data_IF_666534926113
#
_entry.id   IF_666534926113
#
_cell.length_a   1.000
_cell.length_b   1.000
_cell.length_c   1.000
_cell.angle_alpha   90.00
_cell.angle_beta   90.00
_cell.angle_gamma   90.00
#
_symmetry.space_group_name_H-M   'P 1'
#
loop_
_entity.id
_entity.type
_entity.pdbx_description
1 polymer ?
#
# COMPACT_ATOMS: atom_id res chain seq x y z
N UNK A 1 -11.21 1.56 4.91
CA UNK A 1 -9.76 2.36 6.11
C UNK A 1 -9.01 1.18 6.86
N UNK A 2 -8.16 0.95 6.83
CA UNK A 2 -7.36 -0.13 7.71
C UNK A 2 -7.09 1.02 8.99
N UNK A 3 -6.99 0.64 10.64
CA UNK A 3 -6.93 1.74 11.30
C UNK A 3 -5.74 1.42 11.87
N UNK A 4 -4.92 1.72 12.63
CA UNK A 4 -3.76 1.40 13.32
C UNK A 4 -3.37 0.25 13.79
N UNK A 5 -4.28 -0.78 14.52
CA UNK A 5 -4.55 -1.98 15.32
C UNK A 5 -4.04 -2.57 14.12
N UNK A 6 -4.23 -2.43 12.76
CA UNK A 6 -4.14 -3.69 11.71
C UNK A 6 -2.99 -3.85 11.09
N UNK A 7 -2.18 -2.34 11.19
CA UNK A 7 -0.66 -1.87 10.85
C UNK A 7 0.18 -3.12 10.21
N UNK A 8 0.01 -3.93 10.97
CA UNK A 8 0.90 -5.26 11.02
C UNK A 8 0.12 -6.36 9.98
N UNK A 9 -0.96 -6.45 9.36
CA UNK A 9 -1.91 -7.53 9.25
C UNK A 9 -2.48 -6.95 7.25
N UNK A 10 -1.63 -5.28 7.18
CA UNK A 10 -2.25 -4.48 6.18
C UNK A 10 -2.05 -5.36 4.80
N UNK A 11 -0.87 -6.63 4.74
CA UNK A 11 -0.81 -7.06 3.53
C UNK A 11 -2.08 -7.85 3.38
N UNK A 12 -1.86 -8.65 4.29
CA UNK A 12 -3.39 -9.68 4.55
C UNK A 12 -4.77 -9.20 4.05
N UNK A 13 -5.05 -7.66 4.67
CA UNK A 13 -6.37 -7.06 4.24
C UNK A 13 -6.53 -6.70 3.09
N UNK A 14 -5.55 -6.56 2.31
CA UNK A 14 -5.44 -5.76 1.20
C UNK A 14 -5.63 -7.72 0.18
N UNK A 15 -4.46 -8.64 0.35
CA UNK A 15 -4.73 -10.10 -0.16
C UNK A 15 -6.37 -10.41 -0.50
N UNK A 16 -7.26 -10.56 0.80
CA UNK A 16 -8.92 -10.61 1.28
C UNK A 16 -9.70 -9.74 0.68
N UNK A 17 -9.17 -8.21 0.22
CA UNK A 17 -9.93 -7.24 -0.49
C UNK A 17 -9.85 -7.53 -1.90
N UNK A 18 -8.69 -8.00 -2.81
CA UNK A 18 -8.65 -8.69 -3.84
C UNK A 18 -8.92 -9.72 -3.98
N UNK A 19 -9.43 -10.97 -3.30
CA UNK A 19 -9.78 -11.83 -3.16
C UNK A 19 -11.47 -12.13 -3.53
N UNK A 20 -11.98 -11.53 -2.46
CA UNK A 20 -13.13 -11.17 -2.67
C UNK A 20 -13.85 -10.38 -3.86
N UNK A 21 -12.71 -10.05 -4.98
CA UNK A 21 -12.86 -9.49 -5.85
C UNK A 21 -13.00 -7.47 -6.16
N UNK A 22 -12.58 -7.21 -5.32
CA UNK A 22 -12.76 -5.98 -5.32
C UNK A 22 -11.48 -5.19 -6.43
N UNK A 23 -12.18 -4.25 -6.56
CA UNK A 23 -11.07 -3.37 -7.56
C UNK A 23 -10.38 -2.16 -6.61
N UNK A 24 -9.34 -2.22 -6.30
CA UNK A 24 -8.40 -1.01 -5.72
C UNK A 24 -8.56 0.22 -6.84
N UNK A 25 -9.24 1.26 -6.60
CA UNK A 25 -8.99 2.83 -7.24
C UNK A 25 -8.23 3.65 -6.92
N UNK A 26 -7.96 3.57 -5.48
CA UNK A 26 -6.72 4.61 -4.62
C UNK A 26 -6.88 3.85 -3.81
N UNK A 27 -5.58 3.88 -3.03
CA UNK A 27 -4.95 4.05 -1.63
C UNK A 27 -3.69 5.08 -1.33
N UNK A 28 -4.09 5.29 0.06
CA UNK A 28 -3.01 5.79 0.43
C UNK A 28 -2.77 5.62 2.02
N UNK A 29 -1.08 5.85 2.81
CA UNK A 29 -1.57 6.07 4.34
C UNK A 29 -1.23 7.20 4.23
N UNK A 30 -2.14 7.35 5.80
CA UNK A 30 -1.75 8.96 5.96
C UNK A 30 -2.18 9.53 7.35
N UNK A 31 -1.79 10.22 8.05
CA UNK A 31 -1.86 10.61 9.29
C UNK A 31 -3.12 11.26 9.28
N UNK A 32 -4.33 11.18 10.28
CA UNK A 32 -5.12 12.14 10.68
C UNK A 32 -5.13 13.05 12.07
N UNK A 33 -5.47 14.35 11.56
CA UNK A 33 -4.92 15.13 13.09
C UNK A 33 -6.49 14.83 13.83
N UNK A 34 -6.56 15.20 14.97
CA UNK A 34 -8.14 15.47 16.12
C UNK A 34 -9.05 15.88 15.17
N UNK A 35 -8.97 17.41 14.27
CA UNK A 35 -9.82 17.89 13.63
C UNK A 35 -10.55 16.81 12.54
N UNK A 36 -9.67 16.43 11.77
CA UNK A 36 -10.11 15.34 10.69
C UNK A 36 -10.36 14.21 10.83
N UNK A 37 -10.53 13.60 11.88
CA UNK A 37 -10.44 12.39 12.70
C UNK A 37 -12.12 12.77 13.20
N UNK A 38 -12.33 13.84 14.01
CA UNK A 38 -13.66 14.64 14.10
C UNK A 38 -14.64 14.72 12.99
N UNK A 39 -14.05 15.26 12.12
CA UNK A 39 -14.98 15.39 10.71
C UNK A 39 -15.06 14.16 10.06
N UNK A 40 -14.59 13.26 10.24
CA UNK A 40 -14.51 11.59 9.74
C UNK A 40 -15.66 11.14 10.47
N UNK A 41 -15.51 10.92 11.67
CA UNK A 41 -16.73 10.31 12.71
C UNK A 41 -17.86 11.24 13.02
N UNK A 42 -18.01 12.60 12.25
CA UNK A 42 -18.91 13.68 13.24
C UNK A 42 -20.03 12.68 13.59
N UNK A 43 -20.91 12.07 13.09
CA UNK A 43 -22.33 10.90 13.22
C UNK A 43 -21.87 10.33 14.34
N UNK A 44 -21.06 10.10 15.36
CA UNK A 44 -20.82 9.12 16.33
C UNK A 44 -20.64 10.65 17.52
N UNK A 45 -20.84 11.50 17.07
CA UNK A 45 -20.31 13.26 17.98
C UNK A 45 -21.23 13.04 19.29
N UNK A 46 -20.68 12.77 20.23
CA UNK A 46 -21.84 12.82 21.65
C UNK A 46 -21.78 10.88 22.35
N UNK A 47 -21.42 10.12 21.35
CA UNK A 47 -21.63 9.13 22.16
C UNK A 47 -20.41 8.62 23.32
N UNK A 48 -21.03 7.36 23.27
CA UNK A 48 -19.70 7.70 25.29
C UNK A 48 -18.33 6.99 24.42
N UNK A 49 -18.52 6.18 23.34
CA UNK A 49 -17.20 5.72 22.79
C UNK A 49 -16.37 6.91 21.83
N UNK A 50 -16.61 7.91 21.72
CA UNK A 50 -16.26 8.86 20.64
C UNK A 50 -14.76 9.24 20.80
N UNK A 51 -15.14 9.84 21.56
CA UNK A 51 -13.57 10.52 22.45
C UNK A 51 -12.22 9.13 22.91
N UNK A 52 -13.03 8.00 22.91
CA UNK A 52 -11.77 6.81 22.81
C UNK A 52 -11.66 6.40 21.40
N UNK A 53 -12.26 6.77 20.40
CA UNK A 53 -12.18 6.63 18.79
C UNK A 53 -11.46 7.42 18.37
N UNK A 54 -11.69 8.54 18.28
CA UNK A 54 -10.77 9.61 17.77
C UNK A 54 -9.16 9.54 18.35
N UNK A 55 -8.98 9.37 19.92
CA UNK A 55 -7.42 9.28 20.37
C UNK A 55 -7.05 8.12 20.11
N UNK A 56 -7.78 7.03 19.53
CA UNK A 56 -7.33 6.19 19.06
C UNK A 56 -7.10 6.00 17.16
N UNK A 57 -7.54 6.93 16.29
CA UNK A 57 -7.30 6.70 15.16
C UNK A 57 -6.16 7.86 14.30
N UNK A 58 -6.00 8.99 15.55
CA UNK A 58 -4.99 10.13 15.63
C UNK A 58 -3.69 9.22 16.49
N UNK A 59 -3.80 8.42 16.95
CA UNK A 59 -2.64 7.89 17.75
C UNK A 59 -1.47 6.81 16.15
N UNK A 60 -1.82 7.20 15.39
CA UNK A 60 -0.74 6.16 14.17
C UNK A 60 -1.52 6.58 12.82
N UNK A 61 -0.72 6.13 11.98
CA UNK A 61 -1.08 6.39 10.42
C UNK A 61 -2.25 4.94 10.08
N UNK A 62 -3.40 5.46 9.56
CA UNK A 62 -4.23 4.73 8.43
C UNK A 62 -4.36 4.44 7.37
N UNK A 63 -4.27 3.75 6.70
CA UNK A 63 -4.72 3.14 5.08
C UNK A 63 -6.22 3.11 4.31
N UNK A 64 -6.19 4.63 4.10
CA UNK A 64 -7.57 4.73 3.35
C UNK A 64 -7.16 4.29 1.77
N UNK A 65 -8.43 3.55 1.61
CA UNK A 65 -8.81 2.64 0.70
C UNK A 65 -9.89 2.83 -0.17
N UNK A 66 -9.88 3.09 -1.35
CA UNK A 66 -11.32 3.42 -2.50
C UNK A 66 -11.24 2.04 -3.13
N UNK A 67 -12.78 1.24 -3.24
CA UNK A 67 -12.56 0.49 -3.47
C UNK A 67 -13.90 0.32 -4.66
N UNK A 68 -14.11 -0.79 -5.46
CA UNK A 68 -15.01 -0.60 -6.86
C UNK A 68 -15.43 -2.38 -6.48
N UNK A 69 -16.33 -2.15 -6.90
CA UNK A 69 -17.30 -3.52 -7.56
C UNK A 69 -18.80 -3.31 -7.45
N UNK A 70 -19.39 -4.36 -7.87
CA UNK A 70 -20.71 -3.96 -7.77
C UNK A 70 -21.10 -4.58 -6.37
N UNK A 71 -22.51 -3.76 -6.16
CA UNK A 71 -22.64 -3.59 -4.71
C UNK A 71 -21.85 -3.53 -3.20
N UNK A 72 -20.39 -2.68 -3.86
CA UNK A 72 -19.26 -2.19 -3.33
C UNK A 72 -20.01 -2.63 -1.83
N UNK A 73 -20.16 -1.47 -1.28
CA UNK A 73 -20.56 -1.01 0.19
C UNK A 73 -21.13 -2.05 0.49
N UNK A 74 -22.29 -3.37 0.50
CA UNK A 74 -22.58 -4.35 0.96
C UNK A 74 -22.03 -5.06 1.15
N UNK A 75 -21.08 -5.40 -0.30
CA UNK A 75 -20.23 -6.63 -0.24
C UNK A 75 -18.89 -6.37 0.82
N UNK A 76 -18.49 -5.15 1.00
CA UNK A 76 -17.89 -4.53 2.09
C UNK A 76 -18.00 -4.77 3.34
N UNK A 77 -19.45 -4.39 3.54
CA UNK A 77 -19.75 -4.62 4.97
C UNK A 77 -19.87 -6.25 5.30
N UNK A 78 -20.28 -6.97 4.60
CA UNK A 78 -20.16 -8.20 4.76
C UNK A 78 -18.91 -8.92 4.61
N UNK A 79 -17.74 -8.82 4.30
CA UNK A 79 -16.62 -8.86 4.38
C UNK A 79 -16.09 -8.47 5.51
N UNK A 80 -16.40 -6.76 6.28
CA UNK A 80 -15.70 -6.98 7.13
C UNK A 80 -16.18 -7.39 8.53
N UNK A 81 -17.40 -7.69 8.47
CA UNK A 81 -18.04 -8.46 9.89
C UNK A 81 -17.87 -9.89 10.14
N UNK A 82 -18.11 -10.61 8.93
CA UNK A 82 -17.50 -12.33 8.63
C UNK A 82 -16.48 -12.73 8.62
N UNK A 83 -15.27 -12.23 8.03
CA UNK A 83 -13.76 -12.49 8.05
C UNK A 83 -12.75 -11.06 8.74
N UNK A 84 -12.81 -9.75 8.22
CA UNK A 84 -11.99 -9.06 8.96
C UNK A 84 -11.66 -8.53 10.30
N UNK A 85 -12.97 -8.26 10.68
CA UNK A 85 -12.55 -7.83 12.36
C UNK A 85 -12.53 -9.21 12.86
N UNK A 86 -13.43 -10.36 12.82
CA UNK A 86 -13.07 -11.66 13.20
C UNK A 86 -11.95 -11.74 13.57
N UNK A 87 -11.09 -11.71 12.51
CA UNK A 87 -9.16 -12.51 12.54
C UNK A 87 -8.43 -10.57 13.39
N UNK A 88 -8.83 -9.61 12.92
CA UNK A 88 -7.81 -8.63 12.87
C UNK A 88 -8.23 -7.74 14.13
N UNK A 89 -9.45 -7.54 14.58
CA UNK A 89 -10.05 -6.85 15.89
C UNK A 89 -10.00 -7.25 17.09
N UNK A 90 -9.44 -6.39 17.76
CA UNK A 90 -9.26 -6.30 18.91
C UNK A 90 -9.83 -6.60 19.61
N UNK A 91 -11.18 -5.19 19.72
CA UNK A 91 -12.67 -4.77 20.78
C UNK A 91 -13.11 -3.84 19.46
N UNK A 92 -14.51 -3.09 20.16
CA UNK A 92 -15.34 -2.89 19.53
C UNK A 92 -14.82 -1.44 19.11
N UNK A 93 -13.77 -0.95 19.29
CA UNK A 93 -13.31 0.37 19.18
C UNK A 93 -11.96 0.24 18.30
N UNK A 94 -10.85 -0.86 18.32
CA UNK A 94 -9.94 -1.36 17.87
C UNK A 94 -10.35 -3.06 17.63
N UNK A 95 -10.98 -2.50 15.76
CA UNK A 95 -11.54 -3.71 15.25
C UNK A 95 -10.64 -3.93 14.27
N UNK A 96 -9.62 -2.79 13.66
CA UNK A 96 -8.70 -3.73 12.19
C UNK A 96 -9.55 -2.08 11.12
N UNK A 97 -10.65 -2.22 10.90
CA UNK A 97 -11.20 -1.99 9.51
C UNK A 97 -12.51 -0.90 9.75
N UNK A 98 -12.51 0.33 9.23
CA UNK A 98 -13.88 0.93 8.98
C UNK A 98 -14.00 0.73 7.43
N UNK A 99 -15.82 0.69 7.64
CA UNK A 99 -16.61 0.74 6.19
C UNK A 99 -17.50 1.48 6.21
N UNK A 100 -17.56 2.28 4.87
CA UNK A 100 -19.04 3.53 4.99
C UNK A 100 -19.94 2.84 4.74
N UNK A 101 -21.34 3.23 5.55
CA UNK A 101 -22.38 2.43 6.05
C UNK A 101 -23.29 2.46 4.16
N UNK A 102 -23.60 3.28 3.71
CA UNK A 102 -23.99 4.02 2.69
C UNK A 102 -23.39 4.86 1.43
N UNK A 103 -23.56 4.43 0.36
CA UNK A 103 -23.22 5.41 -1.19
C UNK A 103 -22.79 6.43 -1.10
N UNK A 104 -23.67 7.20 0.25
CA UNK A 104 -23.54 8.75 0.14
C UNK A 104 -22.18 9.26 1.07
N UNK A 105 -22.25 8.44 1.91
CA UNK A 105 -21.13 8.34 2.97
C UNK A 105 -19.68 7.66 2.12
N UNK A 106 -19.88 6.45 1.74
CA UNK A 106 -18.65 6.39 1.05
C UNK A 106 -18.19 7.77 -0.16
N UNK A 107 -19.50 8.38 -1.00
CA UNK A 107 -18.90 9.58 -1.34
C UNK A 107 -18.12 10.42 -1.05
N UNK A 108 -18.57 10.40 0.49
CA UNK A 108 -18.09 11.55 1.59
C UNK A 108 -16.35 11.64 1.93
N UNK A 109 -17.16 10.26 2.43
CA UNK A 109 -15.54 9.68 3.13
C UNK A 109 -14.58 9.95 1.52
N UNK A 110 -14.68 9.02 0.54
CA UNK A 110 -13.56 9.17 -0.79
C UNK A 110 -12.82 10.46 -0.91
N UNK A 111 -14.59 11.54 -1.32
CA UNK A 111 -13.53 13.04 -0.92
C UNK A 111 -12.71 13.39 0.30
N UNK A 112 -13.15 12.80 0.94
CA UNK A 112 -12.53 13.48 2.50
C UNK A 112 -11.12 12.90 2.39
N UNK A 113 -10.61 11.78 2.01
CA UNK A 113 -9.09 11.04 1.55
C UNK A 113 -8.44 11.42 0.40
N UNK A 114 -8.99 11.30 -0.66
CA UNK A 114 -8.65 11.42 -2.25
C UNK A 114 -9.24 12.73 -3.03
N UNK A 115 -9.78 14.05 -2.42
CA UNK A 115 -10.34 15.14 -3.24
C UNK A 115 -8.80 15.73 -3.23
N UNK A 116 -9.20 17.09 -4.01
CA UNK A 116 -8.22 18.03 -3.92
C UNK A 116 -7.60 18.88 -2.37
N UNK A 117 -8.87 18.67 -1.72
CA UNK A 117 -8.87 19.23 -0.45
C UNK A 117 -8.68 18.36 0.86
N UNK A 118 -7.73 17.56 -0.08
CA UNK A 118 -7.84 16.10 1.49
C UNK A 118 -7.31 16.36 2.56
N UNK A 119 -7.97 16.02 3.82
CA UNK A 119 -7.15 16.36 5.28
C UNK A 119 -6.50 15.58 5.25
N UNK A 120 -5.95 14.24 4.97
CA UNK A 120 -5.30 13.03 4.68
C UNK A 120 -3.82 13.54 4.64
N UNK A 121 -2.99 13.99 5.46
CA UNK A 121 -1.22 14.11 5.66
C UNK A 121 -0.63 12.66 5.51
N UNK A 122 0.19 13.50 4.50
CA UNK A 122 1.35 12.17 4.12
C UNK A 122 2.17 11.49 5.04
N UNK A 123 2.37 10.31 5.24
CA UNK A 123 3.07 9.52 6.75
C UNK A 123 4.28 9.60 6.08
N UNK A 124 5.00 10.05 4.95
CA UNK A 124 6.72 9.48 4.52
C UNK A 124 7.44 10.32 5.44
N UNK A 125 8.88 10.04 5.53
CA UNK A 125 9.65 10.20 6.72
C UNK A 125 10.68 10.46 6.71
N UNK A 126 11.08 10.02 4.91
CA UNK A 126 12.12 10.00 3.77
C UNK A 126 13.69 9.90 5.27
N UNK A 127 14.17 9.31 5.78
CA UNK A 127 15.25 8.70 6.14
C UNK A 127 15.39 6.84 6.27
N UNK A 128 16.25 6.71 6.33
CA UNK A 128 16.74 5.04 6.71
C UNK A 128 16.08 4.49 5.64
N UNK A 129 15.57 4.79 4.17
CA UNK A 129 14.46 4.46 3.53
C UNK A 129 14.91 4.13 1.99
N UNK A 130 13.86 3.30 1.83
CA UNK A 130 14.53 2.76 -0.02
C UNK A 130 12.87 2.84 -0.56
N UNK A 131 12.59 3.22 -2.12
CA UNK A 131 11.40 3.28 -2.68
C UNK A 131 10.88 1.92 -3.03
N UNK A 132 10.47 1.47 -2.68
CA UNK A 132 9.43 -0.38 -2.87
C UNK A 132 8.70 0.23 -3.91
N UNK A 133 8.29 -0.07 -5.57
CA UNK A 133 7.30 -0.51 -6.60
C UNK A 133 6.65 -1.52 -6.39
N UNK A 134 5.37 -1.90 -6.37
CA UNK A 134 4.94 -3.18 -6.63
C UNK A 134 4.18 -2.92 -8.08
N UNK A 135 5.13 -3.45 -8.46
CA UNK A 135 4.77 -3.26 -10.48
C UNK A 135 3.65 -3.96 -10.83
N UNK A 136 2.63 -3.29 -11.54
CA UNK A 136 1.26 -3.13 -12.30
C UNK A 136 0.95 -5.13 -12.21
N UNK A 137 1.42 -5.83 -12.94
CA UNK A 137 0.85 -7.41 -12.99
C UNK A 137 1.02 -8.13 -12.08
N UNK A 138 1.38 -7.42 -10.77
CA UNK A 138 1.13 -7.40 -9.37
C UNK A 138 0.35 -6.89 -8.80
N UNK A 139 0.13 -5.40 -8.38
CA UNK A 139 -0.61 -4.61 -8.03
C UNK A 139 -1.99 -4.77 -8.10
N UNK A 140 -2.55 -5.42 -9.15
CA UNK A 140 -4.15 -5.95 -9.35
C UNK A 140 -4.08 -7.41 -9.17
N UNK A 141 -3.30 -7.93 -8.26
CA UNK A 141 -3.61 -9.59 -7.96
C UNK A 141 -3.93 -9.13 -6.42
N UNK A 142 -4.55 -10.53 -6.45
CA UNK A 142 -3.81 -11.04 -4.69
C UNK A 142 -2.79 -10.95 -3.67
N UNK A 143 -1.79 -10.64 -4.51
CA UNK A 143 -0.46 -10.77 -4.56
C UNK A 143 0.10 -9.92 -4.04
N UNK A 144 -0.28 -8.53 -4.30
CA UNK A 144 -0.19 -7.22 -3.63
C UNK A 144 -0.39 -7.26 -2.68
N UNK A 145 -1.07 -8.15 -1.03
CA UNK A 145 -1.05 -7.95 0.20
C UNK A 145 -0.22 -8.93 0.35
N UNK A 146 0.24 -10.23 0.00
CA UNK A 146 1.39 -10.96 0.13
C UNK A 146 2.58 -10.18 -0.28
N UNK A 147 2.98 -9.56 -0.89
CA UNK A 147 4.12 -8.54 -1.48
C UNK A 147 4.75 -7.79 -0.64
N UNK A 148 3.43 -7.09 0.14
CA UNK A 148 3.14 -6.28 1.49
C UNK A 148 2.79 -6.95 2.62
N UNK A 149 2.45 -7.90 2.92
CA UNK A 149 2.81 -8.80 4.14
C UNK A 149 4.39 -9.59 4.52
N UNK A 150 4.86 -9.75 2.98
CA UNK A 150 6.64 -10.09 3.50
C UNK A 150 7.17 -9.12 3.80
N UNK A 151 6.67 -8.01 3.54
CA UNK A 151 8.00 -6.55 3.77
C UNK A 151 7.80 -6.23 5.31
N UNK A 152 6.57 -6.61 5.77
CA UNK A 152 6.16 -6.47 7.11
C UNK A 152 7.11 -7.27 7.97
N UNK A 153 6.82 -9.02 7.45
CA UNK A 153 7.30 -10.08 8.32
C UNK A 153 8.63 -9.90 8.56
N UNK A 154 9.45 -9.34 7.88
CA UNK A 154 10.71 -9.47 7.02
C UNK A 154 11.13 -8.42 8.56
N UNK A 155 10.22 -7.61 8.69
CA UNK A 155 10.94 -6.83 9.98
C UNK A 155 11.65 -5.32 9.37
N UNK A 156 11.16 -5.14 8.10
CA UNK A 156 10.91 -3.22 7.47
C UNK A 156 9.71 -3.08 7.87
N UNK A 157 9.70 -1.61 8.45
CA UNK A 157 8.25 -0.40 8.61
C UNK A 157 8.19 -0.26 7.33
N UNK A 158 7.19 -0.09 6.61
CA UNK A 158 6.20 0.84 5.80
C UNK A 158 6.07 2.16 6.35
N UNK A 159 6.32 2.96 6.09
CA UNK A 159 5.92 4.52 6.84
C UNK A 159 5.26 5.52 5.69
N UNK A 160 4.93 4.98 4.25
CA UNK A 160 3.74 5.24 3.66
C UNK A 160 3.72 4.43 2.24
N UNK A 161 2.46 4.61 1.50
CA UNK A 161 1.68 4.06 1.05
C UNK A 161 0.92 4.03 -0.05
N UNK A 162 1.12 4.44 -1.45
CA UNK A 162 0.17 5.11 -2.47
C UNK A 162 0.09 4.09 -3.85
N UNK A 163 -1.18 4.34 -4.12
CA UNK A 163 -1.45 3.59 -5.39
C UNK A 163 -1.27 4.67 -6.28
N UNK A 164 -0.58 4.30 -7.35
CA UNK A 164 -0.27 5.57 -8.18
C UNK A 164 -0.54 4.39 -9.99
N UNK A 165 -0.64 5.61 -10.72
CA UNK A 165 -1.06 5.03 -12.27
C UNK A 165 -0.07 6.34 -12.99
N UNK A 166 1.49 5.86 -13.55
CA UNK A 166 2.48 7.02 -14.07
C UNK A 166 2.34 6.99 -15.52
N UNK A 167 2.33 7.60 -16.17
CA UNK A 167 2.19 8.16 -17.51
C UNK A 167 3.53 7.60 -17.80
N UNK A 168 3.38 7.00 -19.39
CA UNK A 168 4.98 6.88 -19.73
C UNK A 168 5.87 7.49 -19.84
N UNK A 169 5.81 8.50 -19.92
CA UNK A 169 7.42 10.00 -19.42
C UNK A 169 7.53 9.87 -18.39
N UNK A 170 6.93 9.70 -17.27
CA UNK A 170 7.21 9.61 -15.60
C UNK A 170 7.94 8.26 -15.82
N UNK A 171 7.56 7.34 -15.90
CA UNK A 171 8.08 6.30 -16.10
C UNK A 171 9.45 6.03 -16.70
N UNK A 172 9.60 6.88 -17.55
CA UNK A 172 10.71 6.84 -18.34
C UNK A 172 11.62 8.17 -17.85
N UNK A 173 11.31 8.91 -16.85
CA UNK A 173 12.40 9.67 -16.11
C UNK A 173 12.46 8.58 -14.71
N UNK A 174 11.79 8.17 -14.05
CA UNK A 174 11.87 7.23 -13.14
C UNK A 174 13.20 5.78 -13.42
N UNK A 175 12.51 5.50 -14.89
CA UNK A 175 13.63 4.50 -14.60
C UNK A 175 15.25 4.60 -15.29
N UNK A 176 15.39 5.91 -15.35
CA UNK A 176 16.59 6.63 -17.11
C UNK A 176 17.55 6.37 -16.36
N UNK A 177 18.31 5.72 -15.04
CA UNK A 177 19.56 5.44 -14.71
C UNK A 177 19.35 3.48 -15.26
N UNK A 178 18.33 3.17 -15.46
CA UNK A 178 18.60 2.17 -16.30
C UNK A 178 18.68 2.07 -17.93
N UNK A 179 18.84 3.30 -18.64
CA UNK A 179 18.46 3.64 -19.91
C UNK A 179 20.09 2.91 -20.61
N UNK A 180 20.55 2.54 -21.89
CA UNK A 180 21.53 2.14 -22.42
C UNK A 180 21.82 0.86 -21.74
N UNK A 181 21.50 0.62 -19.75
CA UNK A 181 22.11 -0.39 -18.88
C UNK A 181 21.50 -2.08 -19.35
N UNK A 182 20.17 -1.90 -19.13
CA UNK A 182 19.49 -3.04 -19.29
C UNK A 182 18.83 -2.95 -20.96
N UNK A 183 18.72 -4.14 -21.20
CA UNK A 183 18.04 -4.19 -22.88
C UNK A 183 16.80 -4.24 -23.07
N UNK A 184 16.03 -4.64 -21.96
CA UNK A 184 14.41 -5.06 -21.63
C UNK A 184 13.88 -3.83 -21.47
N UNK A 185 14.91 -1.94 -20.96
CA UNK A 185 14.49 -0.84 -20.53
C UNK A 185 12.81 -0.45 -21.08
N UNK A 186 13.29 -0.59 -22.08
CA UNK A 186 11.80 0.15 -22.86
C UNK A 186 10.79 -0.97 -22.44
N UNK A 187 10.89 -2.30 -22.61
CA UNK A 187 9.50 -3.00 -22.29
C UNK A 187 9.74 -2.80 -20.44
N UNK A 188 9.94 -2.37 -19.64
CA UNK A 188 9.97 -2.24 -18.29
C UNK A 188 9.40 -1.28 -18.58
N UNK A 189 9.72 0.04 -18.72
CA UNK A 189 8.96 1.62 -19.16
C UNK A 189 7.15 1.47 -19.42
N UNK A 190 7.10 0.27 -20.71
CA UNK A 190 5.94 0.00 -21.42
C UNK A 190 5.09 -1.11 -20.15
N UNK A 191 5.60 -1.20 -19.45
CA UNK A 191 5.08 -2.68 -17.88
C UNK A 191 4.53 -1.65 -16.86
N UNK A 192 5.36 -1.09 -16.25
CA UNK A 192 5.17 0.03 -15.47
C UNK A 192 3.86 1.06 -15.62
N UNK A 193 3.93 1.98 -17.13
CA UNK A 193 3.57 2.47 -17.54
C UNK A 193 1.74 1.74 -18.00
N UNK A 194 1.60 0.14 -18.18
CA UNK A 194 0.47 -0.35 -18.65
C UNK A 194 -0.46 -0.14 -17.08
N UNK A 195 -0.42 -0.12 -16.10
CA UNK A 195 -1.56 0.18 -14.98
C UNK A 195 -1.12 0.69 -13.90
N UNK A 196 -2.21 0.59 -12.78
CA UNK A 196 -1.52 0.99 -11.26
C UNK A 196 -0.28 0.24 -10.82
N UNK A 197 0.39 0.92 -9.93
CA UNK A 197 1.61 0.57 -9.15
C UNK A 197 0.77 0.59 -7.08
N UNK A 198 1.86 0.32 -6.54
CA UNK A 198 1.28 0.63 -5.41
C UNK A 198 3.04 0.66 -4.67
N UNK A 199 3.76 2.38 -4.71
CA UNK A 199 4.43 2.67 -4.22
C UNK A 199 5.03 2.52 -2.86
N UNK A 200 5.69 2.33 -2.20
CA UNK A 200 6.11 2.22 -0.93
C UNK A 200 6.91 2.86 -0.49
N UNK A 201 7.33 3.85 0.94
CA UNK A 201 8.19 4.04 1.22
C UNK A 201 8.78 2.63 2.43
N UNK A 202 9.98 1.88 2.19
CA UNK A 202 10.36 1.49 3.31
C UNK A 202 11.34 1.82 4.05
N UNK A 203 11.64 1.31 5.50
CA UNK A 203 12.23 1.93 6.27
C UNK A 203 12.94 1.23 7.40
N UNK A 204 14.27 0.89 7.45
CA UNK A 204 15.18 0.20 8.20
C UNK A 204 16.38 0.77 8.57
N UNK A 205 17.65 0.51 9.35
CA UNK A 205 18.56 1.04 9.19
C UNK A 205 19.69 0.30 7.96
N UNK A 206 20.35 1.16 7.08
CA UNK A 206 20.52 0.70 5.99
C UNK A 206 19.65 0.15 5.06
N UNK A 207 17.92 0.45 4.63
CA UNK A 207 17.06 0.60 4.19
C UNK A 207 17.72 -0.21 2.92
N UNK A 208 18.41 0.25 1.93
CA UNK A 208 18.31 -0.23 0.69
C UNK A 208 19.24 -1.11 0.38
N UNK A 209 20.35 -0.94 1.31
CA UNK A 209 21.28 -2.84 1.17
C UNK A 209 20.62 -4.15 1.76
N UNK A 210 19.70 -3.52 2.89
CA UNK A 210 18.77 -4.79 3.68
C UNK A 210 17.80 -5.23 2.56
N UNK A 211 17.03 -4.35 2.59
CA UNK A 211 15.53 -4.32 0.87
C UNK A 211 16.47 -4.97 -0.01
N UNK A 212 17.09 -4.45 -0.72
CA UNK A 212 17.74 -5.60 -2.30
C UNK A 212 18.16 -6.84 -1.45
N UNK A 213 18.63 -7.11 -0.53
CA UNK A 213 18.97 -8.71 -0.24
C UNK A 213 17.56 -9.56 -0.34
N UNK A 214 16.27 -8.49 0.48
CA UNK A 214 14.74 -8.89 0.78
C UNK A 214 14.51 -9.37 -1.02
N UNK A 215 14.52 -8.18 -2.01
CA UNK A 215 13.87 -8.20 -2.93
C UNK A 215 14.71 -9.38 -3.92
N UNK A 216 16.11 -9.46 -3.84
CA UNK A 216 17.28 -10.27 -4.65
C UNK A 216 17.31 -9.89 -6.06
N UNK A 217 17.60 -10.71 -7.00
CA UNK A 217 18.35 -10.66 -8.44
C UNK A 217 17.41 -10.11 -9.05
N UNK A 218 17.90 -8.84 -9.96
CA UNK A 218 16.92 -8.41 -11.14
C UNK A 218 16.02 -9.69 -11.79
N UNK A 219 16.95 -10.33 -12.56
CA UNK A 219 15.99 -12.05 -13.59
C UNK A 219 15.64 -12.47 -12.09
N UNK A 220 14.23 -13.36 -12.36
CA UNK A 220 13.76 -14.21 -11.48
C UNK A 220 14.40 -15.47 -11.41
N UNK A 221 14.64 -15.72 -12.62
CA UNK A 221 15.32 -17.65 -12.94
C UNK A 221 15.92 -17.46 -11.98
N UNK A 222 16.93 -16.63 -11.98
CA UNK A 222 18.61 -16.02 -11.67
C UNK A 222 17.95 -16.04 -9.93
N UNK A 223 17.05 -14.92 -9.35
CA UNK A 223 16.16 -15.24 -7.98
C UNK A 223 16.04 -16.36 -7.66
N UNK A 224 15.29 -17.30 -8.42
CA UNK A 224 14.70 -18.83 -7.99
C UNK A 224 15.89 -19.52 -7.64
N UNK A 225 16.72 -19.66 -8.58
CA UNK A 225 17.89 -20.66 -8.20
C UNK A 225 18.76 -20.17 -7.20
N UNK A 226 19.42 -19.00 -6.97
CA UNK A 226 20.15 -18.28 -6.02
C UNK A 226 19.75 -18.31 -5.05
N UNK A 227 18.61 -17.49 -4.79
CA UNK A 227 18.00 -17.10 -3.83
C UNK A 227 16.45 -17.24 -3.78
N UNK A 228 15.82 -18.27 -3.56
CA UNK A 228 14.55 -18.67 -3.68
C UNK A 228 13.55 -17.80 -2.94
N UNK A 229 14.00 -17.71 -1.64
CA UNK A 229 13.01 -16.80 -0.65
C UNK A 229 12.85 -15.21 -0.90
N UNK A 230 13.44 -14.61 -1.99
CA UNK A 230 13.53 -13.08 -2.31
C UNK A 230 12.21 -12.95 -3.01
N UNK A 231 11.94 -11.62 -2.93
CA UNK A 231 10.22 -11.16 -3.99
C UNK A 231 10.25 -11.52 -4.93
N UNK A 232 11.43 -11.16 -5.47
CA UNK A 232 11.64 -11.51 -7.39
C UNK A 232 11.80 -12.98 -7.44
N UNK A 233 11.91 -13.85 -6.86
CA UNK A 233 11.99 -15.24 -7.07
C UNK A 233 10.40 -15.76 -6.46
N UNK A 234 9.51 -15.50 -5.56
CA UNK A 234 8.58 -15.65 -5.45
C UNK A 234 7.67 -15.18 -6.13
N UNK A 235 7.62 -14.49 -6.83
CA UNK A 235 6.79 -13.31 -7.54
C UNK A 235 6.62 -12.93 -9.02
N UNK A 236 8.16 -12.86 -9.12
CA UNK A 236 8.75 -12.54 -10.74
C UNK A 236 8.05 -13.55 -11.58
N UNK A 237 8.04 -13.32 -12.46
CA UNK A 237 7.49 -14.04 -13.93
C UNK A 237 8.91 -13.76 -15.01
N UNK A 238 9.37 -12.67 -15.00
CA UNK A 238 10.34 -12.34 -16.24
C UNK A 238 11.13 -11.62 -15.88
N UNK A 239 12.39 -11.27 -16.83
CA UNK A 239 13.07 -9.30 -16.40
C UNK A 239 12.27 -8.15 -16.87
N UNK A 240 11.05 -7.99 -17.20
CA UNK A 240 10.45 -7.37 -17.70
C UNK A 240 9.06 -7.45 -16.10
N UNK A 241 8.34 -8.02 -16.06
CA UNK A 241 7.50 -8.57 -15.12
C UNK A 241 8.84 -9.24 -13.64
N UNK A 242 9.36 -8.51 -12.75
CA UNK A 242 10.12 -9.12 -12.42
C UNK A 242 9.40 -8.54 -10.80
N UNK A 243 8.21 -8.23 -10.13
CA UNK A 243 7.51 -8.10 -9.48
C UNK A 243 7.60 -6.80 -8.87
N UNK A 244 8.90 -6.48 -8.14
CA UNK A 244 9.29 -5.36 -7.53
C UNK A 244 10.17 -4.29 -7.97
N UNK A 245 10.02 -2.79 -8.07
CA UNK A 245 11.16 -2.33 -8.25
C UNK A 245 12.05 -1.82 -6.71
N UNK A 246 12.88 -1.67 -6.33
CA UNK A 246 13.36 -0.98 -5.55
C UNK A 246 14.99 -0.23 -5.31
N UNK A 247 14.75 0.70 -5.10
CA UNK A 247 16.49 1.83 -5.29
C UNK A 247 16.99 0.59 -5.19
N UNK A 248 18.52 1.20 -5.93
CA UNK A 248 19.53 0.26 -6.07
C UNK A 248 21.24 1.40 -5.54
N UNK A 249 20.97 2.25 -5.45
CA UNK A 249 22.07 3.34 -4.89
C UNK A 249 21.64 3.83 -3.16
N UNK A 250 22.30 4.02 -2.27
CA UNK A 250 22.09 4.28 -1.14
C UNK A 250 21.78 5.69 -1.16
N UNK A 251 22.45 6.79 -1.57
CA UNK A 251 22.21 7.75 -2.26
C UNK A 251 21.22 8.51 -2.81
N UNK A 252 20.28 7.30 -3.67
CA UNK A 252 19.34 7.48 -4.12
C UNK A 252 18.08 7.06 -3.00
N UNK A 253 18.34 5.94 -2.18
CA UNK A 253 16.87 5.90 -0.99
C UNK A 253 16.29 7.13 -0.61
N UNK A 254 16.51 8.08 -0.71
CA UNK A 254 15.30 9.14 -0.31
C UNK A 254 14.95 9.63 -1.62
N UNK A 255 16.29 10.16 -2.55
CA UNK A 255 15.92 10.84 -3.95
C UNK A 255 14.31 10.05 -4.28
N UNK A 256 14.56 8.68 -4.53
CA UNK A 256 13.13 7.99 -5.30
C UNK A 256 11.82 8.16 -4.53
N UNK A 257 12.34 8.37 -3.05
CA UNK A 257 10.68 8.27 -1.99
C UNK A 257 10.33 9.81 -2.22
N UNK A 258 11.11 10.82 -2.36
CA UNK A 258 9.96 11.81 -2.36
C UNK A 258 9.20 12.27 -3.44
#
# INVERSE_FOLDING_TARGET
MIKPDAYSHTGDILTEIVKAGFVIKNLRMCKLDRPAAEKLYQDHKGKSFFEALIKFLTSDAVVAIELWGDNAVAKWRQLVEEDLRPRFGTDATRNAVHGSDSAENAAREIEFFFGSDSAAEETAIFNNCTCCVIRPHIASTPKVGEVVQAILDNGFEISAMRWCSLDKRSCEEFLEVYSGVLPEYTMQVTELSGGPSLALEVRQESAVEAFRKLVGPHDPQIAKALRPATLRAAFGVDRVKNAVHCTDLEEDGQLEVE
#
